data_IF_731571200619
#
_entry.id   IF_731571200619
#
_cell.length_a   1.000
_cell.length_b   1.000
_cell.length_c   1.000
_cell.angle_alpha   90.00
_cell.angle_beta   90.00
_cell.angle_gamma   90.00
#
_symmetry.space_group_name_H-M   'P 1'
#
loop_
_entity.id
_entity.type
_entity.pdbx_description
1 polymer ?
#
# COMPACT_ATOMS: atom_id res chain seq x y z
N UNK A 1 2.30 -15.88 14.62
CA UNK A 1 3.37 -15.15 14.16
C UNK A 1 2.82 -13.44 14.19
N UNK A 2 2.53 -12.57 14.63
CA UNK A 2 1.73 -11.62 14.73
C UNK A 2 2.99 -10.79 13.73
N UNK A 3 4.28 -10.83 13.55
CA UNK A 3 5.38 -9.99 12.65
C UNK A 3 4.88 -10.50 11.26
N UNK A 4 4.40 -11.33 10.14
CA UNK A 4 4.18 -11.07 9.01
C UNK A 4 2.90 -10.52 8.86
N UNK A 5 2.55 -10.19 9.18
CA UNK A 5 0.70 -8.81 9.34
C UNK A 5 1.01 -7.59 9.63
N UNK A 6 2.29 -6.92 10.27
CA UNK A 6 2.59 -5.97 10.24
C UNK A 6 3.18 -5.49 9.66
N UNK A 7 4.02 -6.54 8.97
CA UNK A 7 4.93 -5.73 7.77
C UNK A 7 4.22 -5.86 6.52
N UNK A 8 3.44 -6.74 6.36
CA UNK A 8 2.09 -6.74 5.14
C UNK A 8 1.49 -5.36 5.31
N UNK A 9 1.39 -4.89 6.19
CA UNK A 9 0.45 -3.74 6.66
C UNK A 9 1.04 -2.55 6.20
N UNK A 10 2.87 -2.56 6.73
CA UNK A 10 3.71 -1.34 6.74
C UNK A 10 3.86 -0.91 5.04
N UNK A 11 4.33 -2.18 4.14
CA UNK A 11 4.14 -2.69 2.81
C UNK A 11 2.81 -2.35 2.16
N UNK A 12 1.63 -2.13 2.32
CA UNK A 12 0.41 -1.96 1.80
C UNK A 12 0.36 -0.01 2.25
N UNK A 13 0.67 0.12 3.38
CA UNK A 13 0.74 1.55 3.91
C UNK A 13 1.75 2.86 2.60
N UNK A 14 2.93 1.75 2.70
CA UNK A 14 4.02 2.75 1.73
C UNK A 14 3.56 2.96 0.40
N UNK A 15 2.76 1.89 -0.54
CA UNK A 15 2.16 1.96 -1.62
C UNK A 15 1.43 3.10 -1.66
N UNK A 16 0.38 2.92 -0.12
CA UNK A 16 -1.15 4.26 -0.50
C UNK A 16 -0.10 5.31 -0.52
N UNK A 17 0.72 5.62 0.60
CA UNK A 17 1.67 6.99 0.65
C UNK A 17 2.34 7.40 -1.23
N UNK A 18 3.14 6.28 -1.42
CA UNK A 18 3.64 6.78 -2.71
C UNK A 18 2.34 7.39 -4.11
N UNK A 19 1.56 6.56 -3.49
CA UNK A 19 -0.03 6.46 -4.84
C UNK A 19 -0.31 7.92 -4.86
N UNK A 20 -0.57 8.15 -3.17
CA UNK A 20 -1.05 9.71 -2.76
C UNK A 20 -0.51 11.04 -2.88
N UNK A 21 1.20 10.63 -2.85
CA UNK A 21 2.08 11.88 -3.42
C UNK A 21 1.94 11.69 -5.01
N UNK A 22 2.16 11.02 -5.60
CA UNK A 22 2.18 11.20 -6.74
C UNK A 22 0.62 11.92 -7.35
N UNK A 23 -0.23 11.49 -6.71
CA UNK A 23 -1.56 11.51 -7.26
C UNK A 23 -1.99 13.15 -7.16
N UNK A 24 -1.31 13.47 -5.99
CA UNK A 24 -1.23 15.13 -5.69
C UNK A 24 -0.90 15.81 -7.29
N UNK A 25 0.54 15.00 -7.52
CA UNK A 25 1.27 15.66 -8.88
C UNK A 25 0.27 15.31 -9.89
N UNK A 26 -0.85 14.98 -9.87
CA UNK A 26 -1.85 14.83 -11.18
C UNK A 26 -1.68 13.29 -11.76
N UNK A 27 -0.82 12.77 -11.60
CA UNK A 27 -0.86 11.35 -12.22
C UNK A 27 -1.87 10.24 -12.04
N UNK A 28 -2.02 9.66 -13.09
CA UNK A 28 -3.21 8.33 -13.04
C UNK A 28 -2.70 7.43 -12.26
N UNK A 29 -3.37 6.74 -11.94
CA UNK A 29 -2.93 5.23 -10.97
C UNK A 29 -2.42 4.32 -11.57
N UNK A 30 -2.86 4.41 -13.36
CA UNK A 30 -2.05 3.54 -13.82
C UNK A 30 -1.06 3.71 -14.20
N UNK A 31 -0.31 5.15 -14.30
CA UNK A 31 1.03 5.41 -14.74
C UNK A 31 1.60 5.36 -13.35
N UNK A 32 1.60 5.92 -12.09
CA UNK A 32 2.25 5.65 -10.66
C UNK A 32 2.16 3.87 -10.37
N UNK A 33 1.35 3.01 -11.04
CA UNK A 33 1.74 1.88 -10.86
C UNK A 33 2.97 0.96 -11.76
N UNK A 34 2.55 1.65 -13.20
CA UNK A 34 3.74 1.29 -14.00
C UNK A 34 5.50 1.93 -13.71
N UNK A 35 5.23 3.01 -13.03
CA UNK A 35 6.44 3.93 -12.55
C UNK A 35 6.95 3.90 -11.68
N UNK A 36 6.41 3.72 -10.87
CA UNK A 36 6.86 3.70 -9.62
C UNK A 36 6.97 2.57 -8.33
N UNK A 37 5.62 1.59 -8.79
CA UNK A 37 5.07 0.56 -7.85
C UNK A 37 5.65 -0.33 -8.30
N UNK A 38 5.53 -0.93 -9.79
CA UNK A 38 5.90 -2.50 -9.90
C UNK A 38 7.18 -2.37 -10.01
N UNK A 39 8.07 -1.14 -10.29
CA UNK A 39 9.57 -1.58 -10.14
C UNK A 39 10.14 -1.82 -8.95
N UNK A 40 9.58 -1.19 -7.71
CA UNK A 40 10.11 -0.80 -6.39
C UNK A 40 9.52 -2.17 -5.88
N UNK A 41 7.91 -2.76 -5.80
CA UNK A 41 7.76 -3.67 -5.03
C UNK A 41 7.26 -4.99 -5.59
N UNK A 42 7.71 -5.22 -6.95
CA UNK A 42 7.25 -6.31 -7.74
C UNK A 42 6.51 -7.07 -7.02
N UNK A 43 4.99 -6.12 -7.46
CA UNK A 43 3.78 -6.82 -7.66
C UNK A 43 3.12 -5.95 -8.46
N UNK A 44 2.29 -7.41 -8.60
CA UNK A 44 0.89 -7.21 -10.15
C UNK A 44 0.28 -5.92 -9.85
N UNK A 45 -0.30 -5.59 -10.91
CA UNK A 45 -1.63 -4.75 -10.86
C UNK A 45 -2.65 -5.16 -9.88
N UNK A 46 -3.24 -6.36 -9.94
CA UNK A 46 -4.32 -6.71 -9.73
C UNK A 46 -3.76 -6.51 -7.90
N UNK A 47 -2.94 -6.84 -7.63
CA UNK A 47 -2.13 -6.77 -6.07
C UNK A 47 -2.14 -5.20 -5.53
N UNK A 48 -1.70 -4.33 -6.39
CA UNK A 48 -1.96 -3.08 -6.30
C UNK A 48 -3.57 -2.77 -6.29
N UNK A 49 -3.92 -2.86 -6.92
CA UNK A 49 -5.90 -2.61 -6.65
C UNK A 49 -6.21 -2.79 -5.66
N UNK A 50 -5.70 -4.01 -5.11
CA UNK A 50 -6.10 -4.76 -3.81
C UNK A 50 -5.44 -3.66 -2.98
N UNK A 51 -4.26 -3.37 -2.58
CA UNK A 51 -4.04 -2.90 -1.79
C UNK A 51 -4.17 -1.25 -1.87
N UNK A 52 -4.94 -0.50 -2.29
CA UNK A 52 -5.65 0.58 -2.47
C UNK A 52 -7.01 0.81 -1.89
N UNK A 53 -7.68 -0.85 -1.65
CA UNK A 53 -9.01 -0.76 -1.19
C UNK A 53 -8.71 -1.53 0.24
N UNK A 54 -7.36 -1.61 0.76
CA UNK A 54 -7.29 -2.14 2.05
C UNK A 54 -7.23 -1.19 3.12
N UNK A 55 -8.36 -0.75 4.37
CA UNK A 55 -8.05 0.33 5.52
C UNK A 55 -7.00 0.03 6.24
N UNK A 56 -6.16 0.26 5.73
CA UNK A 56 -4.46 0.19 6.47
C UNK A 56 -4.42 0.57 7.69
N UNK A 57 -5.21 1.72 8.16
CA UNK A 57 -5.21 2.90 9.21
C UNK A 57 -6.15 2.30 10.51
N UNK A 58 -6.59 1.14 9.95
CA UNK A 58 -7.86 0.58 10.86
C UNK A 58 -7.23 -0.80 10.87
N UNK A 59 -6.37 -1.25 10.37
CA UNK A 59 -6.09 -2.77 10.65
C UNK A 59 -4.78 -2.75 11.20
N UNK A 60 -3.70 -1.40 11.32
CA UNK A 60 -3.08 -0.99 12.23
C UNK A 60 -3.35 -0.78 13.75
N UNK A 61 -4.49 -0.11 13.89
CA UNK A 61 -4.95 0.60 15.02
C UNK A 61 -5.37 -0.88 15.81
N UNK A 62 -6.08 -1.69 15.29
CA UNK A 62 -6.68 -3.27 15.77
C UNK A 62 -5.26 -3.89 15.99
N UNK A 63 -4.31 -4.01 15.11
CA UNK A 63 -2.92 -4.84 15.60
C UNK A 63 -2.23 -3.79 16.99
N UNK A 64 -2.54 -2.76 16.90
CA UNK A 64 -1.50 -1.85 18.41
C UNK A 64 -2.56 -2.15 19.88
N UNK A 65 -4.19 -1.91 19.24
CA UNK A 65 -4.49 -2.36 20.52
C UNK A 65 -4.33 -3.30 21.27
N UNK A 66 -4.57 -4.68 20.30
CA UNK A 66 -4.70 -6.22 20.60
C UNK A 66 -2.77 -6.51 21.30
N UNK A 67 -2.14 -5.18 21.63
CA UNK A 67 -0.85 -6.10 22.37
C UNK A 67 -0.91 -5.59 24.00
#
# INVERSE_FOLDING_TARGET
>A
MAYHRKNYLEKVLKVQQITLEHRKQGLYFKEIYYQYIENSFNISKRTYDSYLGINVKKQLKELTENV
#
